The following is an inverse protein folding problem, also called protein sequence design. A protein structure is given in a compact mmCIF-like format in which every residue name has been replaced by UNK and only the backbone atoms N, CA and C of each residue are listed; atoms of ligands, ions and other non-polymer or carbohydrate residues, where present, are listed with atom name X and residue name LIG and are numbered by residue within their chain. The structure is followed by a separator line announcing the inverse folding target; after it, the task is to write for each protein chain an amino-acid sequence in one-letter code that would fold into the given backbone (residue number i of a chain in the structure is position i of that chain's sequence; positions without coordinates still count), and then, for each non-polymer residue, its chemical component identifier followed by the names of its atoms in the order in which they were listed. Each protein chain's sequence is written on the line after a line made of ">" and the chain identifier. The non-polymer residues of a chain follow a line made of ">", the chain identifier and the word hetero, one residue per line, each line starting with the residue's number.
data_IF_992006509262
#
_entry.id   IF_992006509262
#
_cell.length_a   1.000
_cell.length_b   1.000
_cell.length_c   1.000
_cell.angle_alpha   90.00
_cell.angle_beta   90.00
_cell.angle_gamma   90.00
#
_symmetry.space_group_name_H-M   'P 1'
#
loop_
_entity.id
_entity.type
_entity.pdbx_description
1 polymer ?
#
# COMPACT_ATOMS: atom_id res chain seq x y z
N UNK A 1 -14.98 -15.98 -7.83
CA UNK A 1 -13.51 -16.10 -6.79
C UNK A 1 -13.19 -17.17 -6.69
N UNK A 2 -11.62 -16.98 -6.18
CA UNK A 2 -10.79 -17.95 -6.71
C UNK A 2 -10.50 -18.36 -5.24
N UNK A 3 -10.69 -20.06 -5.12
CA UNK A 3 -10.07 -20.49 -4.04
C UNK A 3 -8.66 -20.92 -3.58
N UNK A 4 -7.96 -20.17 -2.07
CA UNK A 4 -6.92 -21.12 -1.95
C UNK A 4 -6.37 -22.25 -1.77
N UNK A 5 -5.67 -22.93 -2.13
CA UNK A 5 -5.35 -24.29 -1.75
C UNK A 5 -5.10 -24.55 -0.22
N UNK A 6 -4.93 -25.86 0.23
CA UNK A 6 -4.71 -25.97 1.81
C UNK A 6 -3.61 -25.00 1.88
N UNK A 7 -2.20 -25.86 1.51
CA UNK A 7 -0.78 -25.47 1.77
C UNK A 7 -0.84 -23.89 1.28
N UNK A 8 -1.72 -22.96 0.36
CA UNK A 8 -1.82 -21.85 0.13
C UNK A 8 -2.26 -21.30 1.87
N UNK A 9 -3.40 -21.72 2.34
CA UNK A 9 -4.01 -21.41 3.30
C UNK A 9 -2.65 -21.49 4.68
N UNK A 10 -2.36 -22.61 4.53
CA UNK A 10 -1.53 -22.48 5.92
C UNK A 10 -0.14 -21.53 5.69
N UNK A 11 0.59 -21.67 4.65
CA UNK A 11 1.50 -20.26 4.46
C UNK A 11 1.19 -18.83 4.60
N UNK A 12 -0.10 -18.83 3.89
CA UNK A 12 -0.32 -17.42 4.41
C UNK A 12 -1.01 -17.11 5.86
N UNK A 13 -1.61 -17.97 6.66
CA UNK A 13 -1.73 -17.70 8.11
C UNK A 13 -0.20 -17.74 8.91
N UNK A 14 0.41 -18.61 8.95
CA UNK A 14 1.55 -18.81 9.15
C UNK A 14 2.62 -17.63 8.90
N UNK A 15 2.38 -16.86 7.67
CA UNK A 15 2.87 -15.86 7.11
C UNK A 15 2.17 -14.50 7.88
N UNK A 16 0.84 -14.33 8.09
CA UNK A 16 0.11 -13.08 8.61
C UNK A 16 0.18 -13.27 10.25
N UNK A 17 0.51 -14.06 11.08
CA UNK A 17 0.47 -14.54 12.27
C UNK A 17 1.79 -14.00 12.99
N UNK A 18 3.09 -13.71 12.27
CA UNK A 18 4.33 -13.31 12.47
C UNK A 18 3.71 -11.52 12.71
N UNK A 19 5.02 -11.64 14.05
CA UNK A 19 5.05 -10.26 14.00
C UNK A 19 6.65 -9.66 13.05
N UNK A 20 6.40 -8.18 13.24
CA UNK A 20 7.33 -7.59 11.97
C UNK A 20 9.12 -7.52 12.88
N UNK A 21 9.94 -7.67 11.89
CA UNK A 21 11.09 -7.40 12.40
C UNK A 21 11.24 -6.07 12.87
N UNK A 22 13.16 -5.73 13.19
CA UNK A 22 12.66 -3.92 13.85
C UNK A 22 13.35 -3.07 11.71
N UNK A 23 13.41 -3.66 11.06
CA UNK A 23 13.92 -3.28 9.69
C UNK A 23 12.27 -2.98 8.91
N UNK A 24 11.47 -3.57 9.54
CA UNK A 24 10.54 -2.90 8.90
C UNK A 24 9.70 -1.89 9.76
N UNK A 25 10.25 -1.52 10.71
CA UNK A 25 9.43 -0.37 11.85
C UNK A 25 10.29 0.90 11.86
N UNK A 26 9.39 1.98 11.78
CA UNK A 26 9.94 3.27 11.64
C UNK A 26 8.76 4.19 12.53
N UNK A 27 9.96 4.79 13.01
CA UNK A 27 9.42 5.96 14.10
C UNK A 27 8.95 7.44 14.06
N UNK A 28 8.23 8.07 13.95
CA UNK A 28 8.21 9.48 14.08
C UNK A 28 7.71 10.24 15.83
N UNK A 29 8.48 11.52 15.55
CA UNK A 29 7.79 11.91 17.01
C UNK A 29 6.63 12.34 16.72
N UNK A 30 5.72 12.05 18.15
CA UNK A 30 4.18 12.38 18.32
C UNK A 30 4.53 13.94 19.22
N UNK A 31 3.25 13.70 19.59
CA UNK A 31 2.70 15.02 20.88
C UNK A 31 3.90 14.98 22.02
N UNK A 32 4.36 15.59 23.02
CA UNK A 32 4.29 15.81 24.12
C UNK A 32 6.07 14.41 23.89
N UNK A 33 6.48 14.48 22.93
CA UNK A 33 7.70 13.59 22.36
C UNK A 33 7.99 12.17 22.28
N UNK A 34 6.20 11.75 22.09
CA UNK A 34 6.28 10.14 22.24
C UNK A 34 6.82 9.97 20.91
N UNK A 35 7.10 8.60 20.99
CA UNK A 35 7.65 8.21 19.41
C UNK A 35 6.29 7.42 19.06
N UNK A 36 5.84 7.81 18.12
CA UNK A 36 4.78 6.87 17.12
C UNK A 36 5.44 5.64 16.28
N UNK A 37 4.96 4.59 16.55
CA UNK A 37 5.52 3.64 15.11
C UNK A 37 4.89 3.42 14.00
N UNK A 38 5.64 2.94 12.87
CA UNK A 38 4.26 2.63 12.01
C UNK A 38 5.09 2.26 10.61
N UNK A 39 4.22 1.54 10.01
CA UNK A 39 5.11 1.02 8.84
C UNK A 39 5.20 2.03 7.21
N UNK A 40 6.01 2.01 6.72
CA UNK A 40 6.09 2.93 5.41
C UNK A 40 4.83 2.39 4.58
N UNK A 41 4.43 3.21 3.39
CA UNK A 41 3.01 2.56 2.40
C UNK A 41 3.45 1.66 1.50
N UNK A 42 4.97 1.89 0.95
CA UNK A 42 5.22 0.93 -0.10
C UNK A 42 5.77 -0.51 0.69
N UNK A 43 5.95 -0.53 1.48
CA UNK A 43 6.65 -1.67 2.72
C UNK A 43 5.10 -2.34 2.67
N UNK A 44 4.49 -1.92 2.95
CA UNK A 44 3.03 -2.59 2.99
C UNK A 44 2.33 -3.49 2.20
N UNK A 45 2.68 -2.68 0.73
CA UNK A 45 1.97 -3.03 -1.02
C UNK A 45 3.16 -4.16 -0.88
N UNK A 46 4.49 -4.12 -0.60
CA UNK A 46 5.60 -5.61 -0.95
C UNK A 46 5.24 -6.98 -0.11
N UNK A 47 4.64 -6.22 1.22
CA UNK A 47 4.71 -7.28 1.91
C UNK A 47 2.84 -8.10 1.75
N UNK A 48 2.05 -7.25 1.27
CA UNK A 48 0.99 -7.95 0.56
C UNK A 48 0.97 -8.47 -0.53
N UNK A 49 1.62 -8.31 -1.75
CA UNK A 49 2.00 -9.14 -2.87
C UNK A 49 2.99 -10.23 -2.43
N UNK A 50 4.13 -10.17 -1.42
CA UNK A 50 4.63 -11.52 -1.05
C UNK A 50 3.95 -12.44 -0.16
N UNK A 51 3.01 -11.88 0.68
CA UNK A 51 2.04 -13.07 1.43
C UNK A 51 0.82 -13.52 0.38
N UNK A 52 -0.08 -12.74 -0.01
CA UNK A 52 -0.96 -12.76 -1.10
C UNK A 52 -0.35 -13.04 -2.53
N UNK A 53 0.35 -12.51 -3.01
CA UNK A 53 0.60 -12.79 -4.40
C UNK A 53 -0.31 -11.82 -5.09
N UNK A 54 1.04 -11.23 -6.15
CA UNK A 54 0.56 -10.20 -6.75
C UNK A 54 -1.04 -10.06 -7.41
N UNK A 55 -1.66 -10.95 -7.36
CA UNK A 55 -2.79 -11.13 -7.99
C UNK A 55 -3.96 -12.43 -7.04
N UNK A 56 -2.94 -11.84 -5.54
CA UNK A 56 -3.77 -12.79 -4.72
C UNK A 56 -4.84 -11.41 -3.72
N UNK A 57 -4.42 -10.34 -3.79
CA UNK A 57 -5.53 -9.14 -3.51
C UNK A 57 -5.49 -7.89 -4.26
N UNK A 58 -6.27 -7.01 -3.80
CA UNK A 58 -6.83 -5.59 -4.68
C UNK A 58 -7.47 -4.73 -3.82
N UNK A 59 -7.13 -3.72 -4.26
CA UNK A 59 -7.69 -2.29 -2.91
C UNK A 59 -8.55 -1.99 -4.09
N UNK A 60 -9.72 -1.21 -3.64
CA UNK A 60 -10.53 0.27 -4.07
C UNK A 60 -10.86 1.27 -3.14
N UNK A 61 -10.84 2.66 -3.61
CA UNK A 61 -11.15 4.23 -2.58
C UNK A 61 -12.70 3.48 -3.04
N UNK A 62 -13.24 3.50 -1.63
CA UNK A 62 -14.76 3.34 -1.99
C UNK A 62 -15.09 5.23 -1.80
N UNK A 63 -14.67 5.70 -1.08
CA UNK A 63 -15.35 7.24 -0.77
C UNK A 63 -14.05 8.34 -0.47
N UNK A 64 -14.19 9.32 -1.10
CA UNK A 64 -12.85 10.54 -0.18
C UNK A 64 -13.74 11.46 -0.39
N UNK A 65 -13.75 12.14 1.19
CA UNK A 65 -14.31 13.44 1.40
C UNK A 65 -13.57 14.24 2.13
N UNK A 66 -13.88 15.31 1.74
CA UNK A 66 -13.06 16.35 2.58
C UNK A 66 -13.87 16.90 3.03
N UNK A 67 -13.09 16.89 4.56
CA UNK A 67 -13.92 17.04 5.96
C UNK A 67 -14.11 19.13 6.44
N UNK A 68 -12.62 19.20 5.78
CA UNK A 68 -12.27 21.00 5.70
C UNK A 68 -11.36 21.40 4.88
N UNK A 69 -11.87 22.66 4.63
CA UNK A 69 -10.82 23.46 3.64
C UNK A 69 -10.48 24.75 3.87
N UNK A 70 -10.03 25.23 5.31
CA UNK A 70 -10.12 26.76 5.67
C UNK A 70 -8.63 27.55 5.03
N UNK A 71 -9.03 28.66 4.81
CA UNK A 71 -8.27 29.73 4.48
C UNK A 71 -8.05 30.41 5.59
N UNK A 72 -6.39 30.97 6.00
CA UNK A 72 -6.28 31.56 7.41
C UNK A 72 -5.37 33.36 6.28
N UNK A 73 -6.32 33.76 6.26
CA UNK A 73 -6.13 35.18 5.73
C UNK A 73 -4.31 35.89 6.16
N UNK A 74 -4.26 35.51 7.80
CA UNK A 74 -3.26 36.35 8.24
C UNK A 74 -1.88 35.59 8.10
N UNK A 75 -2.40 34.21 7.38
CA UNK A 75 -0.81 33.30 7.10
C UNK A 75 -0.87 33.17 5.57
N UNK A 76 -1.94 33.83 5.37
CA UNK A 76 -1.71 34.00 3.38
C UNK A 76 -2.11 31.73 3.13
N UNK A 77 -2.37 30.80 3.83
CA UNK A 77 -2.42 29.75 3.72
C UNK A 77 -3.89 28.98 3.95
N UNK A 78 -3.59 27.73 3.79
CA UNK A 78 -4.59 26.89 3.37
C UNK A 78 -4.71 25.66 4.45
N UNK A 79 -5.37 25.01 5.31
CA UNK A 79 -5.50 24.18 5.99
C UNK A 79 -6.67 23.36 5.76
N UNK A 80 -6.23 21.19 5.35
CA UNK A 80 -7.32 21.09 4.54
C UNK A 80 -6.86 19.37 5.01
N UNK A 81 -8.18 18.77 5.36
CA UNK A 81 -8.62 17.93 5.87
C UNK A 81 -9.36 16.92 5.30
N UNK A 82 -8.70 15.66 4.87
CA UNK A 82 -9.28 14.35 3.73
C UNK A 82 -9.53 13.49 4.75
N UNK A 83 -10.94 12.68 4.31
CA UNK A 83 -11.32 11.40 4.74
C UNK A 83 -11.36 10.10 3.56
N UNK A 84 -10.60 9.30 3.96
CA UNK A 84 -10.83 8.38 2.58
C UNK A 84 -11.31 6.72 3.09
N UNK A 85 -12.04 6.06 2.58
CA UNK A 85 -12.55 4.83 2.88
C UNK A 85 -11.93 4.00 1.26
N UNK A 86 -11.02 2.59 2.43
CA UNK A 86 -10.12 1.74 1.29
C UNK A 86 -11.08 0.74 1.46
N UNK A 87 -11.67 -0.26 0.78
CA UNK A 87 -11.21 -1.83 0.85
C UNK A 87 -10.51 -3.04 -0.05
N UNK A 88 -9.92 -3.51 0.60
CA UNK A 88 -8.69 -4.23 0.87
C UNK A 88 -9.84 -5.77 0.23
N UNK A 89 -9.47 -6.54 -0.97
CA UNK A 89 -10.38 -7.83 -1.40
C UNK A 89 -9.14 -8.83 -1.45
N UNK A 90 -9.11 -9.97 -0.96
CA UNK A 90 -8.61 -11.15 -1.28
C UNK A 90 -9.13 -11.79 -2.38
N UNK A 91 -8.46 -12.82 -3.36
CA UNK A 91 -8.78 -13.47 -4.12
C UNK A 91 -10.09 -14.69 -3.98
N UNK A 92 -10.30 -14.95 -2.98
CA UNK A 92 -11.07 -15.48 -2.30
C UNK A 92 -12.68 -14.74 -1.85
N UNK A 93 -13.00 -13.60 -2.37
CA UNK A 93 -13.90 -12.72 -1.80
C UNK A 93 -13.53 -11.92 -0.30
N UNK A 94 -12.66 -12.05 0.70
CA UNK A 94 -12.91 -11.95 1.74
C UNK A 94 -12.43 -10.44 1.66
N UNK A 95 -12.78 -9.54 2.22
CA UNK A 95 -12.69 -8.25 2.43
C UNK A 95 -12.42 -7.42 3.74
N UNK A 96 -11.89 -6.34 3.67
CA UNK A 96 -11.97 -5.50 4.92
C UNK A 96 -11.78 -4.02 4.43
N UNK A 97 -12.59 -2.99 5.35
CA UNK A 97 -12.46 -1.71 4.76
C UNK A 97 -11.67 -1.13 6.25
N UNK A 98 -11.13 -0.03 6.08
CA UNK A 98 -11.05 0.91 7.18
C UNK A 98 -10.84 2.23 6.56
N UNK A 99 -11.05 3.84 7.50
CA UNK A 99 -11.12 4.83 6.85
C UNK A 99 -9.41 5.11 7.47
N UNK A 100 -8.61 6.21 6.37
CA UNK A 100 -7.47 7.31 6.62
C UNK A 100 -7.73 8.35 6.75
N UNK A 101 -6.97 9.33 7.36
CA UNK A 101 -7.10 10.64 7.27
C UNK A 101 -5.77 11.44 6.91
N UNK A 102 -6.07 12.34 6.07
CA UNK A 102 -5.11 13.42 5.68
C UNK A 102 -4.99 14.30 5.80
N UNK A 103 -3.92 15.34 6.30
CA UNK A 103 -4.14 16.86 6.48
C UNK A 103 -2.80 17.68 5.85
N UNK A 104 -2.79 18.66 5.59
CA UNK A 104 -2.30 19.72 4.89
C UNK A 104 -2.26 21.18 5.63
N UNK A 105 -1.37 21.70 6.19
CA UNK A 105 -1.98 22.82 7.35
C UNK A 105 -0.64 23.57 7.01
N UNK A 106 -1.22 25.45 6.58
CA UNK A 106 -0.30 26.19 6.12
C UNK A 106 0.69 26.10 5.09
N UNK A 107 -0.63 25.74 4.36
CA UNK A 107 -0.14 25.39 2.93
C UNK A 107 -0.33 26.47 2.16
N UNK A 108 -0.13 27.31 1.21
CA UNK A 108 0.33 28.57 0.64
C UNK A 108 -0.61 28.07 -1.02
N UNK A 109 -0.22 26.98 -1.43
CA UNK A 109 -1.41 26.53 -2.46
C UNK A 109 -2.65 25.61 -2.32
N UNK A 110 -3.70 26.00 -2.38
CA UNK A 110 -4.76 24.74 -2.04
C UNK A 110 -4.96 23.93 -2.66
N UNK A 111 -4.23 23.90 -4.03
CA UNK A 111 -4.31 22.54 -4.57
C UNK A 111 -2.90 21.72 -4.26
N UNK A 112 -2.06 22.27 -3.78
CA UNK A 112 -0.74 21.44 -3.38
C UNK A 112 -1.48 20.72 -1.66
N UNK A 113 -1.95 21.38 -1.07
CA UNK A 113 -2.90 20.83 0.19
C UNK A 113 -4.06 19.86 0.08
N UNK A 114 -4.68 19.72 -1.19
CA UNK A 114 -5.75 18.52 -1.62
C UNK A 114 -4.51 17.40 -1.75
N UNK A 115 -3.46 17.88 -2.36
CA UNK A 115 -2.88 16.92 -3.41
C UNK A 115 -1.81 16.03 -2.05
N UNK A 116 -1.54 16.54 -0.56
CA UNK A 116 -0.85 16.06 0.07
C UNK A 116 -1.87 15.17 0.94
N UNK A 117 -3.38 16.26 1.50
CA UNK A 117 -4.34 15.68 2.16
C UNK A 117 -4.50 14.23 1.31
N UNK A 118 -5.20 14.34 -0.02
CA UNK A 118 -5.87 13.19 -0.08
C UNK A 118 -4.90 12.02 -0.43
N UNK A 119 -3.59 12.27 -1.05
CA UNK A 119 -2.63 10.87 -0.94
C UNK A 119 -2.12 10.34 0.54
N UNK A 120 -1.84 11.38 1.80
CA UNK A 120 -2.03 10.97 2.78
C UNK A 120 -3.10 9.73 3.52
N UNK A 121 -4.15 10.52 2.97
CA UNK A 121 -5.49 9.88 3.69
C UNK A 121 -5.80 8.22 2.59
N UNK A 122 -5.17 8.07 1.50
CA UNK A 122 -5.18 6.93 0.72
C UNK A 122 -4.48 5.53 1.43
N UNK A 123 -3.19 6.31 1.71
CA UNK A 123 -2.55 5.89 1.68
C UNK A 123 -2.53 5.46 3.36
N UNK A 124 -2.85 5.81 4.49
CA UNK A 124 -3.56 5.32 5.48
C UNK A 124 -4.55 4.78 5.62
N UNK A 125 -5.45 4.92 5.36
CA UNK A 125 -6.46 4.41 5.04
C UNK A 125 -6.08 2.47 3.99
N UNK A 126 -5.13 2.56 2.80
CA UNK A 126 -4.77 0.89 2.98
C UNK A 126 -4.13 0.25 3.99
N UNK A 127 -3.11 1.39 4.74
CA UNK A 127 -2.22 0.79 5.44
C UNK A 127 -3.36 0.12 6.28
N UNK A 128 -4.69 1.17 6.97
CA UNK A 128 -5.36 0.37 8.25
C UNK A 128 -6.44 -0.70 7.49
N UNK A 129 -6.69 -0.86 6.69
CA UNK A 129 -7.48 -2.02 6.03
C UNK A 129 -6.86 -3.41 5.88
N UNK A 130 -5.18 -3.12 5.32
CA UNK A 130 -4.09 -4.42 5.53
C UNK A 130 -3.74 -5.01 6.77
N UNK A 131 -3.81 -3.84 7.90
CA UNK A 131 -3.50 -4.61 9.11
C UNK A 131 -4.64 -5.41 9.56
N UNK A 132 -5.92 -5.54 9.07
CA UNK A 132 -6.91 -6.34 9.71
C UNK A 132 -6.51 -7.48 9.37
N UNK A 133 -5.85 -7.95 8.65
CA UNK A 133 -5.68 -9.38 8.24
C UNK A 133 -4.62 -9.83 9.14
N UNK A 134 -3.57 -9.21 9.63
CA UNK A 134 -2.62 -9.90 10.62
C UNK A 134 -1.62 -8.77 10.92
N UNK A 135 -0.71 -9.65 11.85
CA UNK A 135 0.39 -8.94 12.63
C UNK A 135 1.32 -7.96 11.30
N UNK A 136 1.73 -9.44 10.44
CA UNK A 136 2.60 -9.28 8.90
C UNK A 136 2.14 -7.85 8.57
N UNK A 137 1.24 -7.33 8.56
CA UNK A 137 0.42 -6.97 7.73
C UNK A 137 0.61 -5.19 8.28
N UNK A 138 1.44 -5.49 9.74
CA UNK A 138 1.28 -4.32 10.38
C UNK A 138 0.19 -3.76 11.69
N UNK A 139 -0.33 -5.58 12.17
CA UNK A 139 -1.03 -5.00 13.34
C UNK A 139 -0.29 -4.88 14.81
N UNK A 140 0.70 -5.42 14.45
CA UNK A 140 1.49 -5.63 15.76
C UNK A 140 2.16 -4.52 16.45
N UNK A 141 1.86 -3.11 14.97
CA UNK A 141 2.54 -1.53 15.47
C UNK A 141 1.69 -1.34 16.40
N UNK A 142 0.95 -1.45 16.73
CA UNK A 142 -0.38 -1.03 18.07
C UNK A 142 0.14 -1.90 18.99
N UNK A 143 0.69 -3.36 19.17
CA UNK A 143 0.98 -4.10 20.63
C UNK A 143 2.49 -2.83 21.19
N UNK A 144 1.63 -2.61 22.59
CA UNK A 144 2.76 -1.73 22.78
C UNK A 144 3.59 -2.54 23.85
N UNK A 145 3.34 -4.09 24.03
CA UNK A 145 4.76 -5.30 24.70
C UNK A 145 5.85 -5.29 23.59
N UNK A 146 5.03 -5.91 22.49
CA UNK A 146 5.82 -5.93 21.54
C UNK A 146 6.61 -4.68 21.10
N UNK A 147 6.56 -3.67 21.17
CA UNK A 147 7.26 -2.14 20.93
C UNK A 147 8.42 -1.88 21.53
N UNK A 148 8.33 -2.59 23.08
CA UNK A 148 9.32 -2.46 23.98
C UNK A 148 10.42 -3.36 23.68
N UNK A 149 9.85 -4.80 23.72
CA UNK A 149 10.77 -5.68 22.72
C UNK A 149 11.71 -5.30 21.47
N UNK A 150 10.93 -5.25 20.71
CA UNK A 150 11.55 -5.31 19.42
C UNK A 150 12.46 -3.43 19.49
N UNK A 151 12.86 -2.58 19.80
CA UNK A 151 13.39 -1.59 20.06
C UNK A 151 14.62 -2.08 20.25
N UNK A 152 15.06 -2.69 21.25
CA UNK A 152 16.39 -3.48 21.80
C UNK A 152 16.78 -4.78 20.31
N UNK A 153 16.29 -5.37 19.39
CA UNK A 153 16.60 -6.18 18.75
C UNK A 153 17.66 -5.44 17.65
N UNK A 154 18.53 -5.66 17.39
CA UNK A 154 19.32 -5.55 16.67
C UNK A 154 19.18 -5.47 14.80
N UNK A 155 19.22 -4.44 14.04
CA UNK A 155 18.64 -4.05 12.54
C UNK A 155 19.64 -5.51 11.92
N UNK A 156 19.34 -5.65 11.39
CA UNK A 156 19.71 -6.32 10.07
C UNK A 156 20.23 -5.41 9.02
N UNK A 157 21.49 -5.43 8.68
CA UNK A 157 22.17 -4.94 7.99
C UNK A 157 21.41 -4.57 6.31
N UNK A 158 21.43 -3.38 6.19
CA UNK A 158 20.92 -3.20 4.65
C UNK A 158 21.68 -3.52 3.87
N UNK A 159 21.20 -4.53 2.82
CA UNK A 159 21.74 -4.97 1.73
C UNK A 159 22.06 -3.99 1.00
N UNK A 160 23.56 -4.07 0.13
CA UNK A 160 23.40 -3.16 -0.89
C UNK A 160 22.93 -3.32 -2.01
N UNK A 161 22.17 -2.42 -2.76
CA UNK A 161 21.02 -2.61 -4.05
C UNK A 161 21.74 -3.25 -4.69
N UNK A 162 21.91 -4.48 -5.44
CA UNK A 162 22.31 -5.47 -6.50
C UNK A 162 21.67 -4.74 -7.82
N UNK A 163 22.57 -3.42 -8.22
CA UNK A 163 22.56 -3.13 -9.31
C UNK A 163 21.94 -3.90 -10.82
N UNK A 164 22.40 -5.03 -11.05
CA UNK A 164 22.02 -6.13 -11.98
C UNK A 164 20.29 -6.25 -11.64
N UNK A 165 19.86 -6.10 -10.49
CA UNK A 165 18.40 -6.65 -10.46
C UNK A 165 17.54 -5.53 -10.96
N UNK A 166 18.02 -4.59 -11.49
CA UNK A 166 17.58 -3.29 -11.49
C UNK A 166 16.83 -3.19 -12.86
N UNK A 167 15.27 -3.06 -13.36
CA UNK A 167 14.60 -3.25 -14.62
C UNK A 167 15.27 -1.60 -15.62
N UNK A 168 15.90 -2.15 -16.19
CA UNK A 168 16.85 -0.70 -16.82
C UNK A 168 15.69 -0.70 -18.29
N UNK A 169 16.04 0.67 -18.86
CA UNK A 169 15.18 0.87 -20.10
C UNK A 169 15.73 0.30 -21.32
N UNK A 170 17.01 -0.16 -21.61
CA UNK A 170 17.86 -0.61 -22.62
C UNK A 170 17.53 -2.16 -22.90
N UNK A 171 17.18 -2.73 -23.67
CA UNK A 171 17.72 -2.64 -25.20
C UNK A 171 16.00 -2.76 -25.91
N UNK A 172 16.43 -1.79 -26.77
CA UNK A 172 15.37 -1.87 -28.10
C UNK A 172 14.86 -2.50 -27.92
N UNK A 173 13.31 -2.41 -28.63
CA UNK A 173 12.30 -3.13 -29.20
C UNK A 173 12.81 -4.84 -29.71
N UNK A 174 13.03 -5.62 -28.46
CA UNK A 174 12.56 -6.99 -28.67
C UNK A 174 11.69 -7.62 -27.47
N UNK A 175 10.56 -7.24 -27.88
CA UNK A 175 9.38 -8.75 -27.51
C UNK A 175 9.76 -9.75 -28.69
N UNK A 176 11.23 -10.26 -28.76
CA UNK A 176 11.04 -11.39 -30.08
C UNK A 176 10.06 -12.51 -29.30
N UNK A 177 9.55 -12.22 -30.42
CA UNK A 177 8.11 -13.79 -29.98
C UNK A 177 8.73 -15.02 -30.11
N UNK A 178 9.91 -15.47 -28.97
CA UNK A 178 10.70 -16.57 -28.50
C UNK A 178 10.14 -17.08 -27.35
N UNK A 179 8.86 -16.91 -27.13
CA UNK A 179 8.17 -17.92 -26.33
C UNK A 179 6.99 -18.46 -26.51
N UNK A 180 7.09 -19.08 -28.11
CA UNK A 180 5.84 -19.92 -28.69
C UNK A 180 5.75 -20.86 -28.39
N UNK A 181 6.02 -21.58 -26.73
CA UNK A 181 6.18 -22.84 -27.03
C UNK A 181 5.40 -23.15 -25.25
N UNK A 182 4.83 -22.25 -24.51
CA UNK A 182 4.29 -22.44 -23.79
C UNK A 182 3.06 -21.87 -23.31
N UNK A 183 2.23 -21.19 -24.32
CA UNK A 183 1.33 -20.10 -24.11
C UNK A 183 0.14 -20.54 -25.36
N UNK A 184 0.72 -21.68 -26.19
CA UNK A 184 -0.43 -22.06 -27.60
C UNK A 184 -1.70 -22.80 -26.63
N UNK A 185 -1.28 -23.15 -25.66
CA UNK A 185 -2.31 -24.39 -24.88
C UNK A 185 -3.08 -23.77 -24.14
N UNK A 186 -3.59 -21.92 -23.91
CA UNK A 186 -4.76 -21.56 -23.71
C UNK A 186 -5.56 -20.63 -24.68
N UNK A 187 -6.38 -21.40 -24.79
CA UNK A 187 -7.55 -21.14 -25.84
C UNK A 187 -8.68 -20.04 -24.65
N UNK A 188 -8.16 -18.32 -24.81
CA UNK A 188 -8.63 -17.60 -24.26
C UNK A 188 -9.60 -17.19 -25.43
N UNK A 189 -11.46 -17.26 -25.67
CA UNK A 189 -12.39 -16.85 -26.51
C UNK A 189 -12.51 -15.45 -25.97
N UNK A 190 -11.92 -14.23 -26.53
CA UNK A 190 -12.23 -13.35 -26.14
C UNK A 190 -13.71 -12.80 -26.84
N UNK A 191 -14.55 -12.42 -26.48
CA UNK A 191 -16.06 -11.51 -27.10
C UNK A 191 -15.59 -10.36 -27.39
N UNK A 192 -15.54 -9.80 -28.53
CA UNK A 192 -15.55 -8.54 -28.90
C UNK A 192 -16.21 -7.91 -28.60
N UNK A 193 -16.69 -6.42 -27.23
CA UNK A 193 -17.42 -5.77 -27.51
C UNK A 193 -16.80 -4.37 -26.79
N UNK A 194 -16.91 -3.43 -27.99
CA UNK A 194 -16.94 -1.76 -27.16
C UNK A 194 -15.50 -1.21 -26.17
N UNK A 195 -15.06 -1.06 -27.93
CA UNK A 195 -14.38 0.49 -28.21
C UNK A 195 -14.28 1.48 -26.82
N UNK A 196 -13.13 1.93 -27.12
CA UNK A 196 -12.76 3.44 -26.79
C UNK A 196 -12.65 4.25 -25.79
N UNK A 197 -12.02 3.87 -24.68
CA UNK A 197 -11.50 5.26 -23.94
C UNK A 197 -10.19 5.88 -23.95
N UNK A 198 -9.82 7.38 -23.71
CA UNK A 198 -8.91 7.40 -24.31
C UNK A 198 -8.51 7.42 -22.62
N UNK A 199 -6.99 7.08 -22.24
CA UNK A 199 -6.20 7.26 -21.47
C UNK A 199 -4.93 8.12 -21.33
N UNK A 200 -5.49 9.38 -20.57
CA UNK A 200 -3.84 10.03 -20.30
C UNK A 200 -3.48 10.18 -18.85
N UNK A 201 -2.22 9.37 -19.12
CA UNK A 201 -1.52 9.32 -18.23
C UNK A 201 -0.79 10.18 -17.68
N UNK A 202 -1.39 10.69 -16.21
CA UNK A 202 -0.74 10.83 -15.78
C UNK A 202 -0.17 10.40 -14.78
N UNK A 203 0.72 9.61 -14.60
CA UNK A 203 1.93 9.29 -13.39
C UNK A 203 2.16 10.31 -12.67
N UNK A 204 1.79 9.92 -10.67
CA UNK A 204 1.90 10.34 -9.56
C UNK A 204 3.73 10.71 -9.14
#
# INVERSE_FOLDING_TARGET
>A
MGNWSKDEIIKISTSLSKKLGPEFISFRKGYNNTRLSYIEGWLVIDLANKIFGFNGWSSEIKNITTEYCDYNEGRFSYNVGVSVIVKVTLKDGNAREDVGFGMSENSKSKGQAYEKAKKEAATDALKRALRQFGSALGNCTYDKEYLKDIVSVEKEKKTVINVKSLLRKTSHNQFSADGSSELDNLNFTISDDDTKKHYELYFI
#
